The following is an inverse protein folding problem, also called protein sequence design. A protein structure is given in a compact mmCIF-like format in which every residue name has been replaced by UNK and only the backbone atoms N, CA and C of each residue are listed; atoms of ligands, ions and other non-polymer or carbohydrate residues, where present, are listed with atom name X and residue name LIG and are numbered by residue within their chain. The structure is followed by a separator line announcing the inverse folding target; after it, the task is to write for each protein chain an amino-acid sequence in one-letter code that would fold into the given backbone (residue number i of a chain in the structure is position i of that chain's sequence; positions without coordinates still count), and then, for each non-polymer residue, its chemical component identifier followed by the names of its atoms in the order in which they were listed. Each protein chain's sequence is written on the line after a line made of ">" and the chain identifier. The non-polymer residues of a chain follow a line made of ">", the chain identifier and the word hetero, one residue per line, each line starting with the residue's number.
data_IF_088480612463
#
_entry.id   IF_088480612463
#
_cell.length_a   1.000
_cell.length_b   1.000
_cell.length_c   1.000
_cell.angle_alpha   90.00
_cell.angle_beta   90.00
_cell.angle_gamma   90.00
#
_symmetry.space_group_name_H-M   'P 1'
#
loop_
_entity.id
_entity.type
_entity.pdbx_description
1 polymer ?
#
# COMPACT_ATOMS: atom_id res chain seq x y z
N UNK A 1 -6.77 9.50 -20.41
CA UNK A 1 -6.91 9.58 -19.26
C UNK A 1 -5.58 8.98 -18.32
N UNK A 2 -6.08 9.74 -17.60
CA UNK A 2 -4.26 9.36 -17.05
C UNK A 2 -4.96 8.31 -15.29
N UNK A 3 -4.36 7.47 -15.48
CA UNK A 3 -4.91 6.10 -14.73
C UNK A 3 -3.55 6.25 -13.15
N UNK A 4 -4.41 7.05 -12.43
CA UNK A 4 -4.08 7.07 -11.03
C UNK A 4 -3.91 5.55 -9.95
N UNK A 5 -3.06 4.96 -9.62
CA UNK A 5 -2.37 3.96 -9.18
C UNK A 5 -2.25 4.66 -7.38
N UNK A 6 -2.82 4.06 -6.33
CA UNK A 6 -2.78 4.04 -5.03
C UNK A 6 -3.01 2.88 -3.93
N UNK A 7 -2.22 2.90 -3.36
CA UNK A 7 -2.34 1.81 -2.09
C UNK A 7 -3.27 2.50 -0.92
N UNK A 8 -4.19 1.13 -0.63
CA UNK A 8 -5.16 1.47 0.53
C UNK A 8 -4.06 0.47 1.57
N UNK A 9 -4.34 0.59 3.08
CA UNK A 9 -3.54 0.13 3.89
C UNK A 9 -4.81 -0.48 5.10
N UNK A 10 -4.33 -1.79 5.30
CA UNK A 10 -5.45 -2.25 6.85
C UNK A 10 -4.67 -2.53 7.73
N UNK A 11 -4.96 -2.37 8.76
CA UNK A 11 -4.95 -2.97 9.63
C UNK A 11 -5.34 -4.75 10.46
N UNK A 12 -5.30 -4.87 11.34
CA UNK A 12 -4.81 -6.27 11.48
C UNK A 12 -6.87 -6.40 11.83
N UNK A 13 -7.33 -5.33 12.37
CA UNK A 13 -8.79 -5.01 12.52
C UNK A 13 -9.85 -4.96 11.36
N UNK A 14 -8.57 -5.24 10.18
CA UNK A 14 -9.20 -4.65 8.89
C UNK A 14 -10.09 -3.31 8.66
N UNK A 15 -9.49 -2.25 9.27
CA UNK A 15 -9.57 -1.12 8.92
C UNK A 15 -8.92 -0.52 8.07
N UNK A 16 -8.99 0.57 7.28
CA UNK A 16 -7.94 1.07 6.79
C UNK A 16 -7.98 2.00 7.80
N UNK A 17 -6.62 2.20 7.46
CA UNK A 17 -5.10 3.10 8.21
C UNK A 17 -4.52 3.83 7.13
N UNK A 18 -3.91 5.11 7.59
CA UNK A 18 -2.91 5.82 7.00
C UNK A 18 -1.92 5.73 7.37
N UNK A 19 -0.56 5.40 7.54
CA UNK A 19 0.45 5.06 8.39
C UNK A 19 1.47 6.15 7.70
N UNK A 20 1.52 6.76 8.84
CA UNK A 20 2.04 7.93 8.89
C UNK A 20 3.90 7.83 8.19
N UNK A 21 3.93 7.41 7.01
CA UNK A 21 5.63 7.44 6.73
C UNK A 21 6.55 8.60 6.61
N UNK A 22 7.49 8.61 7.10
CA UNK A 22 7.97 10.11 6.91
C UNK A 22 8.42 10.97 5.67
N UNK A 23 8.00 9.93 4.68
CA UNK A 23 8.56 9.82 3.22
C UNK A 23 7.25 11.04 2.57
N UNK A 24 7.27 12.53 2.52
CA UNK A 24 6.43 13.14 1.28
C UNK A 24 5.94 12.29 0.36
N UNK A 25 6.44 11.69 0.13
CA UNK A 25 6.37 10.70 -0.95
C UNK A 25 5.53 9.53 -0.44
N UNK A 26 5.03 9.48 0.61
CA UNK A 26 3.39 8.62 0.35
C UNK A 26 2.47 9.50 -0.77
N UNK A 27 3.11 9.58 -1.90
CA UNK A 27 2.31 9.78 -3.18
C UNK A 27 1.31 8.13 -3.28
N UNK A 28 0.03 8.51 -2.57
CA UNK A 28 -0.80 7.56 -3.14
C UNK A 28 -1.36 7.47 -5.20
N UNK A 29 -0.65 7.98 -5.50
CA UNK A 29 -0.45 8.61 -6.85
C UNK A 29 0.88 7.90 -8.09
N UNK A 30 0.95 7.24 -8.09
CA UNK A 30 1.42 6.17 -8.91
C UNK A 30 1.37 6.39 -10.24
N UNK A 31 2.07 6.39 -11.31
CA UNK A 31 2.13 6.32 -12.65
C UNK A 31 1.75 5.42 -13.04
N UNK A 32 1.99 3.88 -12.58
CA UNK A 32 2.17 2.42 -13.17
C UNK A 32 2.01 1.54 -12.22
N UNK A 33 1.29 0.81 -12.44
CA UNK A 33 1.34 -0.53 -11.66
C UNK A 33 2.62 -0.89 -11.00
N UNK A 34 3.44 -1.25 -11.54
CA UNK A 34 5.15 -1.39 -10.85
C UNK A 34 5.90 -0.42 -10.41
N UNK A 35 5.81 0.54 -10.71
CA UNK A 35 6.15 2.17 -9.79
C UNK A 35 5.63 1.85 -7.75
N UNK A 36 4.40 1.51 -8.65
CA UNK A 36 3.47 1.21 -6.98
C UNK A 36 4.03 -0.13 -6.64
N UNK A 37 4.85 -1.30 -7.01
CA UNK A 37 4.84 -2.55 -6.59
C UNK A 37 6.71 -1.94 -5.72
N UNK A 38 7.11 -1.32 -6.88
CA UNK A 38 8.49 -1.02 -6.31
C UNK A 38 8.38 -0.44 -5.48
N UNK A 39 7.71 0.59 -5.13
CA UNK A 39 7.27 1.45 -3.65
C UNK A 39 6.80 0.67 -2.64
N UNK A 40 6.39 -0.41 -2.80
CA UNK A 40 5.60 -1.45 -1.82
C UNK A 40 6.71 -2.35 -1.33
N UNK A 41 7.48 -2.31 -1.97
CA UNK A 41 9.42 -3.40 -1.90
C UNK A 41 9.87 -2.36 -0.85
N UNK A 42 10.11 -0.73 -0.96
CA UNK A 42 11.00 -0.44 0.06
C UNK A 42 10.22 0.07 0.80
N UNK A 43 8.79 0.02 0.83
CA UNK A 43 8.22 0.86 2.41
C UNK A 43 7.54 -0.04 3.21
N UNK A 44 7.85 -1.58 2.89
CA UNK A 44 6.83 -2.85 3.35
C UNK A 44 7.42 -2.73 4.77
N UNK A 45 8.70 -2.65 4.97
CA UNK A 45 9.25 -2.53 6.75
C UNK A 45 8.26 -1.30 7.46
N UNK A 46 8.65 -0.39 6.42
CA UNK A 46 7.67 0.69 8.03
C UNK A 46 6.46 0.58 7.65
N UNK A 47 5.60 0.03 6.49
CA UNK A 47 4.04 -0.46 6.79
C UNK A 47 3.87 -1.08 7.52
N UNK A 48 4.59 -2.19 8.18
CA UNK A 48 4.32 -2.88 9.00
C UNK A 48 4.92 -2.65 10.28
N UNK A 49 6.12 -1.47 10.74
CA UNK A 49 6.30 -1.25 11.85
C UNK A 49 4.88 -0.36 12.20
N UNK A 50 4.24 0.33 11.33
CA UNK A 50 2.98 0.81 11.33
C UNK A 50 1.97 0.15 11.76
N UNK A 51 1.95 -1.02 11.71
CA UNK A 51 0.68 -1.91 11.73
C UNK A 51 -0.15 -2.70 10.83
N UNK A 52 0.43 -2.04 9.48
CA UNK A 52 -0.50 -2.53 8.48
C UNK A 52 -0.08 -3.98 8.16
N UNK A 53 -1.08 -5.05 7.46
CA UNK A 53 -1.35 -6.45 7.76
C UNK A 53 -1.70 -6.63 6.53
N UNK A 54 -2.20 -5.67 5.53
CA UNK A 54 -2.67 -5.57 4.37
C UNK A 54 -2.74 -4.34 3.27
N UNK A 55 -2.79 -4.86 2.04
CA UNK A 55 -2.04 -3.74 1.04
C UNK A 55 -3.49 -3.77 0.17
N UNK A 56 -4.10 -3.08 -0.34
CA UNK A 56 -5.13 -3.15 -1.96
C UNK A 56 -4.51 -2.09 -2.78
N UNK A 57 -4.27 -2.57 -3.94
CA UNK A 57 -3.78 -1.47 -4.99
C UNK A 57 -4.86 -1.16 -5.77
N UNK A 58 -5.08 0.22 -5.34
CA UNK A 58 -6.39 0.34 -6.37
C UNK A 58 -6.19 1.57 -7.96
N UNK A 59 -6.83 1.53 -8.73
CA UNK A 59 -6.59 2.21 -10.17
C UNK A 59 -7.51 2.87 -10.17
N UNK A 60 -7.79 3.98 -10.20
CA UNK A 60 -9.52 5.03 -10.52
C UNK A 60 -10.23 4.26 -9.52
N UNK A 61 -10.40 4.40 -8.04
CA UNK A 61 -10.80 3.62 -7.42
C UNK A 61 -11.26 2.04 -7.47
N UNK A 62 -10.72 1.24 -8.43
CA UNK A 62 -10.95 -0.13 -8.52
C UNK A 62 -10.31 -0.90 -7.86
N UNK A 63 -9.99 -1.25 -7.11
CA UNK A 63 -9.25 -2.38 -6.55
C UNK A 63 -8.77 -3.30 -7.77
N UNK A 64 -7.33 -3.38 -7.83
CA UNK A 64 -7.07 -4.21 -8.78
C UNK A 64 -6.04 -5.32 -8.14
N UNK A 65 -5.60 -5.65 -7.00
CA UNK A 65 -4.45 -6.41 -6.44
C UNK A 65 -4.45 -6.38 -4.97
N UNK A 66 -4.57 -7.14 -4.16
CA UNK A 66 -4.47 -7.15 -2.59
C UNK A 66 -3.76 -8.48 -2.48
N UNK A 67 -3.02 -7.76 -1.24
CA UNK A 67 -1.86 -8.55 -0.32
C UNK A 67 -1.78 -8.47 0.64
N UNK A 68 -1.88 -9.50 1.48
CA UNK A 68 -1.23 -9.37 3.16
C UNK A 68 0.27 -9.40 3.79
N UNK A 69 0.54 -8.46 4.07
CA UNK A 69 1.53 -7.59 4.61
C UNK A 69 1.81 -8.24 5.65
N UNK A 70 1.05 -9.26 6.25
CA UNK A 70 1.09 -10.09 7.43
C UNK A 70 2.43 -11.02 7.30
N UNK A 71 3.28 -11.03 8.69
CA UNK A 71 4.62 -11.98 8.52
C UNK A 71 4.06 -13.59 7.92
N UNK A 72 4.82 -14.00 6.67
CA UNK A 72 4.05 -15.49 6.31
C UNK A 72 4.99 -16.26 7.55
N UNK A 73 4.12 -16.63 8.43
CA UNK A 73 4.62 -17.27 9.50
C UNK A 73 5.35 -18.78 9.06
N UNK A 74 6.38 -18.84 8.78
CA UNK A 74 6.85 -20.07 8.62
C UNK A 74 7.17 -20.86 9.96
#
# INVERSE_FOLDING_TARGET
>A
MATHWSWHFYNDAHKHIMPQLESQDAKQAFSSQSDAETWLGEYWRQLRAANVVEVELTEDDQTKYTMSLAAAEQ
#
